data_IF_480102347365
#
_entry.id   IF_480102347365
#
_cell.length_a   1.000
_cell.length_b   1.000
_cell.length_c   1.000
_cell.angle_alpha   90.00
_cell.angle_beta   90.00
_cell.angle_gamma   90.00
#
_symmetry.space_group_name_H-M   'P 1'
#
loop_
_entity.id
_entity.type
_entity.pdbx_description
1 polymer ?
#
# COMPACT_ATOMS: atom_id res chain seq x y z
N UNK A 1 -15.44 -22.32 -1.43
CA UNK A 1 -15.95 -22.02 0.00
C UNK A 1 -14.93 -21.30 0.26
N UNK A 2 -15.36 -19.73 -0.53
CA UNK A 2 -13.88 -18.62 -0.41
C UNK A 2 -13.94 -17.98 0.90
N UNK A 3 -12.58 -17.62 1.72
CA UNK A 3 -12.51 -17.34 3.18
C UNK A 3 -13.16 -15.66 3.16
N UNK A 4 -13.79 -15.12 3.53
CA UNK A 4 -13.92 -13.63 3.65
C UNK A 4 -13.23 -12.47 4.36
N UNK A 5 -11.96 -13.21 4.14
CA UNK A 5 -10.32 -12.35 5.08
C UNK A 5 -9.36 -12.14 4.06
N UNK A 6 -9.51 -12.50 2.88
CA UNK A 6 -8.70 -12.33 1.63
C UNK A 6 -8.89 -10.66 0.72
N UNK A 7 -9.94 -10.42 1.12
CA UNK A 7 -10.75 -9.51 0.49
C UNK A 7 -9.70 -8.03 0.71
N UNK A 8 -9.75 -8.16 2.42
CA UNK A 8 -9.68 -7.21 3.49
C UNK A 8 -8.41 -6.59 3.12
N UNK A 9 -7.51 -7.60 2.84
CA UNK A 9 -5.60 -8.14 3.05
C UNK A 9 -5.36 -7.39 2.01
N UNK A 10 -5.78 -8.06 0.66
CA UNK A 10 -5.91 -7.35 -0.80
C UNK A 10 -6.02 -6.28 -1.00
N UNK A 11 -7.11 -5.47 -0.37
CA UNK A 11 -7.73 -4.35 -0.49
C UNK A 11 -7.24 -3.13 0.17
N UNK A 12 -6.37 -3.35 1.47
CA UNK A 12 -5.68 -2.61 2.47
C UNK A 12 -4.15 -2.75 1.21
N UNK A 13 -3.79 -3.20 0.60
CA UNK A 13 -2.58 -3.35 -0.10
C UNK A 13 -2.66 -2.30 -1.31
N UNK A 14 -4.16 -2.50 -1.70
CA UNK A 14 -4.41 -2.21 -3.37
C UNK A 14 -4.83 -0.60 -3.04
N UNK A 15 -5.01 -0.14 -1.60
CA UNK A 15 -5.47 1.32 -1.20
C UNK A 15 -4.10 2.14 -0.72
N UNK A 16 -3.22 1.55 -0.03
CA UNK A 16 -2.07 2.04 0.22
C UNK A 16 -1.35 1.85 -0.84
N UNK A 17 -0.92 1.46 -1.75
CA UNK A 17 -0.08 1.51 -2.93
C UNK A 17 -1.12 2.80 -4.02
N UNK A 18 -2.38 2.92 -4.28
CA UNK A 18 -3.29 3.63 -4.81
C UNK A 18 -2.88 5.25 -4.16
N UNK A 19 -2.58 5.22 -2.65
CA UNK A 19 -2.44 6.32 -1.97
C UNK A 19 -1.25 6.67 -2.25
N UNK A 20 0.06 5.73 -1.81
CA UNK A 20 1.19 6.13 -2.74
C UNK A 20 1.89 6.46 -4.28
N UNK A 21 0.62 5.97 -4.85
CA UNK A 21 0.95 6.80 -5.90
C UNK A 21 0.44 8.18 -6.09
N UNK A 22 -0.93 8.23 -6.07
CA UNK A 22 -1.66 9.56 -5.80
C UNK A 22 -0.93 10.74 -5.57
N UNK A 23 0.05 10.16 -4.02
CA UNK A 23 0.81 11.11 -3.36
C UNK A 23 1.92 11.69 -4.58
N UNK A 24 2.14 10.11 -5.05
CA UNK A 24 3.72 10.28 -5.82
C UNK A 24 3.62 11.42 -7.13
N UNK A 25 2.49 11.05 -7.81
CA UNK A 25 1.93 11.82 -8.55
C UNK A 25 2.10 13.17 -8.37
N UNK A 26 1.75 13.66 -7.24
CA UNK A 26 1.75 14.99 -7.12
C UNK A 26 2.83 15.75 -6.78
N UNK A 27 3.74 15.43 -6.84
CA UNK A 27 5.34 15.38 -6.42
C UNK A 27 6.30 14.92 -7.58
N UNK A 28 5.36 14.57 -8.79
CA UNK A 28 6.38 14.43 -9.94
C UNK A 28 6.98 15.77 -10.43
N UNK A 29 6.15 17.04 -10.42
CA UNK A 29 6.43 18.46 -11.06
C UNK A 29 7.40 18.71 -10.41
N UNK A 30 7.51 18.31 -8.80
CA UNK A 30 8.70 18.91 -7.76
C UNK A 30 10.43 18.26 -8.20
N UNK A 31 10.40 16.66 -7.98
CA UNK A 31 11.30 16.10 -8.16
C UNK A 31 10.78 14.43 -8.09
N UNK A 32 11.53 14.12 -8.80
CA UNK A 32 10.95 12.24 -9.31
C UNK A 32 11.30 11.43 -8.04
N UNK A 33 12.66 11.65 -7.50
CA UNK A 33 13.17 11.32 -6.12
C UNK A 33 12.25 11.04 -5.07
N UNK A 34 11.19 12.24 -4.98
CA UNK A 34 10.37 12.03 -4.10
C UNK A 34 8.97 11.64 -4.38
N UNK A 35 8.56 11.36 -5.89
CA UNK A 35 7.62 10.20 -6.50
C UNK A 35 7.80 8.53 -5.86
N UNK A 36 9.49 8.58 -6.49
CA UNK A 36 9.84 7.06 -6.06
C UNK A 36 9.69 6.81 -4.71
N UNK A 37 10.14 7.77 -3.44
CA UNK A 37 10.17 7.92 -2.11
C UNK A 37 8.84 7.53 -1.79
N UNK A 38 8.18 8.21 -2.41
CA UNK A 38 6.24 7.95 -1.75
C UNK A 38 5.88 7.07 -2.39
N UNK A 39 6.07 6.35 -3.53
CA UNK A 39 5.78 4.44 -3.89
C UNK A 39 6.45 4.23 -2.85
N UNK A 40 7.44 3.83 -3.18
CA UNK A 40 8.44 2.96 -2.37
C UNK A 40 7.87 2.80 -0.54
N UNK A 41 7.11 4.04 -0.24
CA UNK A 41 6.34 4.01 1.20
C UNK A 41 5.65 3.33 0.97
N UNK A 42 4.57 3.58 0.21
CA UNK A 42 2.89 3.46 0.39
C UNK A 42 3.31 1.50 -0.15
N UNK A 43 4.08 0.98 -1.20
CA UNK A 43 4.52 -0.29 -1.22
C UNK A 43 5.23 -0.91 0.47
N UNK A 44 5.62 -1.02 0.93
CA UNK A 44 6.19 -1.24 2.01
C UNK A 44 5.00 -1.17 3.36
N UNK A 45 4.57 0.28 3.51
CA UNK A 45 3.19 0.27 4.72
C UNK A 45 2.25 -0.83 4.07
N UNK A 46 2.21 -1.24 2.76
CA UNK A 46 0.74 -2.25 2.20
C UNK A 46 1.71 -3.42 2.81
N UNK A 47 2.12 -4.15 2.53
CA UNK A 47 3.01 -4.99 3.13
C UNK A 47 3.26 -5.25 4.64
N UNK A 48 3.73 -4.23 5.50
CA UNK A 48 3.24 -4.30 6.60
C UNK A 48 1.95 -4.46 7.21
N UNK A 49 1.42 -3.45 6.70
CA UNK A 49 -0.04 -3.92 7.15
C UNK A 49 -1.16 -5.09 6.74
N UNK A 50 -1.05 -5.48 5.67
CA UNK A 50 -1.07 -6.73 5.02
C UNK A 50 0.01 -7.99 6.23
N UNK A 51 1.16 -8.12 6.26
CA UNK A 51 1.76 -9.01 7.68
C UNK A 51 1.36 -8.78 8.92
N UNK A 52 0.68 -7.34 9.04
CA UNK A 52 -0.02 -7.46 10.84
C UNK A 52 -1.07 -8.30 10.74
N UNK A 53 -1.96 -7.74 9.94
CA UNK A 53 -3.75 -8.25 9.51
C UNK A 53 -3.87 -10.08 9.30
N UNK A 54 -2.68 -10.13 8.47
CA UNK A 54 -2.50 -11.73 8.48
C UNK A 54 -1.76 -12.29 10.04
N UNK A 55 -1.19 -11.60 11.03
CA UNK A 55 -0.74 -11.90 12.27
C UNK A 55 -1.53 -11.75 13.15
N UNK A 56 -2.54 -11.09 13.24
CA UNK A 56 -3.28 -10.56 14.17
C UNK A 56 -4.36 -11.74 13.91
N UNK A 57 -4.71 -12.27 12.19
CA UNK A 57 -5.85 -13.41 12.15
C UNK A 57 -5.65 -15.16 12.67
N UNK A 58 -4.02 -15.22 13.16
CA UNK A 58 -4.09 -16.32 13.71
C UNK A 58 -4.42 -16.45 15.25
#
# INVERSE_FOLDING_TARGET
METKTDDKSTWAIGGTTLIGIGVGLIYLKTSVLITVASILIGIGLGLVITSLISSLKK
#
